data_IF_951832899476
#
_entry.id   IF_951832899476
#
_cell.length_a   1.000
_cell.length_b   1.000
_cell.length_c   1.000
_cell.angle_alpha   90.00
_cell.angle_beta   90.00
_cell.angle_gamma   90.00
#
_symmetry.space_group_name_H-M   'P 1'
#
loop_
_entity.id
_entity.type
_entity.pdbx_description
1 polymer ?
#
# COMPACT_ATOMS: atom_id res chain seq x y z
N UNK A 1 -17.03 -8.54 30.38
CA UNK A 1 -15.04 -8.80 30.28
C UNK A 1 -15.25 -9.98 29.87
N UNK A 2 -15.88 -10.81 28.97
CA UNK A 2 -16.05 -11.93 28.54
C UNK A 2 -16.28 -11.43 27.25
N UNK A 3 -16.98 -10.51 26.62
CA UNK A 3 -17.75 -9.82 25.20
C UNK A 3 -16.52 -8.86 24.62
N UNK A 4 -15.38 -8.43 25.25
CA UNK A 4 -14.76 -7.54 24.76
C UNK A 4 -13.51 -8.54 24.38
N UNK A 5 -12.87 -9.44 24.72
CA UNK A 5 -12.24 -10.69 24.83
C UNK A 5 -12.12 -11.08 23.28
N UNK A 6 -13.69 -11.68 22.69
CA UNK A 6 -13.97 -12.23 21.67
C UNK A 6 -13.79 -10.99 20.77
N UNK A 7 -13.89 -9.43 20.97
CA UNK A 7 -14.04 -9.02 19.86
C UNK A 7 -12.71 -8.59 19.09
N UNK A 8 -11.79 -8.60 20.43
CA UNK A 8 -10.48 -8.39 19.90
C UNK A 8 -9.45 -9.22 18.95
N UNK A 9 -9.69 -10.53 19.76
CA UNK A 9 -9.38 -11.91 18.40
C UNK A 9 -9.81 -12.05 17.24
N UNK A 10 -11.33 -11.46 16.93
CA UNK A 10 -12.07 -11.60 15.95
C UNK A 10 -11.03 -10.54 14.75
N UNK A 11 -11.11 -9.20 15.47
CA UNK A 11 -10.59 -8.46 14.75
C UNK A 11 -9.42 -8.66 14.13
N UNK A 12 -8.57 -9.09 14.83
CA UNK A 12 -7.02 -9.52 14.85
C UNK A 12 -6.59 -10.48 13.99
N UNK A 13 -8.04 -11.50 13.91
CA UNK A 13 -8.36 -12.39 12.51
C UNK A 13 -8.41 -12.35 11.63
N UNK A 14 -9.48 -11.32 11.50
CA UNK A 14 -10.17 -10.19 10.02
C UNK A 14 -8.60 -9.32 9.65
N UNK A 15 -7.64 -8.74 9.88
CA UNK A 15 -6.50 -8.24 9.83
C UNK A 15 -5.58 -8.77 9.40
N UNK A 16 -5.29 -10.36 9.66
CA UNK A 16 -4.36 -11.19 9.55
C UNK A 16 -4.54 -11.50 7.84
N UNK A 17 -6.17 -12.08 7.71
CA UNK A 17 -6.50 -12.62 6.22
C UNK A 17 -6.43 -11.69 5.40
N UNK A 18 -7.06 -10.50 5.57
CA UNK A 18 -7.02 -9.22 4.77
C UNK A 18 -5.35 -9.14 4.70
N UNK A 19 -4.46 -9.02 5.05
CA UNK A 19 -3.46 -9.25 4.58
C UNK A 19 -2.44 -10.14 3.81
N UNK A 20 -3.01 -11.73 4.06
CA UNK A 20 -2.82 -12.95 3.95
C UNK A 20 -2.81 -12.69 2.04
N UNK A 21 -4.06 -12.60 2.25
CA UNK A 21 -4.74 -12.11 0.68
C UNK A 21 -3.90 -11.15 -0.13
N UNK A 22 -4.23 -9.77 0.35
CA UNK A 22 -3.33 -8.79 -0.23
C UNK A 22 -1.71 -9.68 -0.55
N UNK A 23 -0.75 -9.98 0.58
CA UNK A 23 0.30 -10.63 0.12
C UNK A 23 0.38 -11.63 -0.50
N UNK A 24 -0.66 -12.58 -0.71
CA UNK A 24 -0.71 -13.95 -2.09
C UNK A 24 -1.30 -13.09 -3.33
N UNK A 25 -1.70 -12.20 -3.38
CA UNK A 25 -1.71 -11.75 -4.76
C UNK A 25 -0.41 -10.32 -5.15
N UNK A 26 0.41 -10.11 -4.78
CA UNK A 26 1.12 -9.38 -4.73
C UNK A 26 2.12 -9.76 -5.87
N UNK A 27 2.28 -8.62 -7.41
CA UNK A 27 3.28 -8.83 -7.98
C UNK A 27 4.69 -9.20 -7.74
N UNK A 28 5.58 -10.39 -8.18
CA UNK A 28 7.31 -10.59 -8.02
C UNK A 28 7.49 -10.26 -9.04
N UNK A 29 6.85 -9.89 -10.63
CA UNK A 29 7.80 -9.50 -11.82
C UNK A 29 6.92 -8.16 -12.05
N UNK A 30 7.86 -7.15 -13.30
CA UNK A 30 7.42 -6.40 -13.53
C UNK A 30 5.93 -6.60 -14.23
N UNK A 31 6.02 -8.04 -15.21
CA UNK A 31 4.97 -7.97 -16.16
C UNK A 31 3.71 -8.32 -15.39
N UNK A 32 3.80 -8.33 -14.00
CA UNK A 32 2.68 -8.81 -13.14
C UNK A 32 2.17 -7.53 -12.68
N UNK A 33 2.44 -6.77 -13.05
CA UNK A 33 2.01 -5.18 -12.09
C UNK A 33 1.19 -3.98 -13.00
N UNK A 34 -0.27 -4.24 -12.30
CA UNK A 34 -1.05 -3.36 -13.27
C UNK A 34 -0.74 -1.87 -13.24
N UNK A 35 -0.99 -0.80 -14.04
CA UNK A 35 -1.22 0.13 -13.66
C UNK A 35 0.52 0.67 -13.80
N UNK A 36 0.59 2.36 -13.82
CA UNK A 36 1.98 2.49 -13.72
C UNK A 36 2.98 2.85 -14.92
N UNK A 37 2.45 1.93 -16.14
CA UNK A 37 3.14 1.56 -17.49
C UNK A 37 4.73 2.35 -17.21
N UNK A 38 5.24 3.54 -17.96
CA UNK A 38 5.62 4.44 -17.55
C UNK A 38 6.80 4.64 -16.71
N UNK A 39 6.12 4.27 -15.14
CA UNK A 39 7.42 3.94 -14.04
C UNK A 39 7.80 2.78 -14.06
N UNK A 40 7.09 1.85 -14.67
CA UNK A 40 7.45 0.12 -14.72
C UNK A 40 8.30 0.36 -15.78
N UNK A 41 8.13 1.01 -16.51
CA UNK A 41 9.10 0.59 -18.30
C UNK A 41 10.39 1.49 -17.66
N UNK A 42 10.63 2.73 -17.52
CA UNK A 42 11.85 3.08 -16.55
C UNK A 42 12.67 2.52 -15.44
N UNK A 43 11.91 1.75 -14.34
CA UNK A 43 12.29 1.33 -13.69
C UNK A 43 13.20 -0.08 -14.46
N UNK A 44 11.98 -1.08 -15.31
CA UNK A 44 12.70 -2.34 -15.87
C UNK A 44 14.14 -1.80 -16.84
N UNK A 45 14.15 -0.20 -17.66
CA UNK A 45 15.27 0.12 -18.18
C UNK A 45 16.66 0.24 -17.41
N UNK A 46 16.12 0.60 -15.57
CA UNK A 46 17.40 0.62 -14.90
C UNK A 46 18.11 -0.48 -14.16
N UNK A 47 16.72 -1.04 -14.17
CA UNK A 47 17.11 -2.51 -13.42
C UNK A 47 17.65 -3.39 -14.36
N UNK A 48 17.97 -3.16 -15.77
CA UNK A 48 18.16 -4.14 -16.86
C UNK A 48 20.39 -3.55 -16.84
N UNK A 49 19.72 -2.00 -16.25
CA UNK A 49 21.35 -1.42 -16.95
C UNK A 49 21.91 -1.77 -15.92
N UNK A 50 21.63 -1.58 -14.44
CA UNK A 50 22.58 -2.14 -13.28
C UNK A 50 23.23 -3.45 -13.53
N UNK A 51 22.13 -4.29 -13.90
CA UNK A 51 22.64 -5.97 -13.96
C UNK A 51 23.28 -5.72 -15.25
N UNK A 52 23.73 -5.35 -16.36
CA UNK A 52 24.49 -5.66 -17.02
C UNK A 52 26.09 -4.94 -16.95
N UNK A 53 26.01 -3.95 -16.18
CA UNK A 53 27.15 -3.21 -14.95
C UNK A 53 27.41 -4.18 -14.21
N UNK A 54 27.15 -5.08 -13.69
CA UNK A 54 27.42 -5.68 -12.84
C UNK A 54 27.87 -4.53 -10.82
N UNK A 55 26.81 -3.70 -11.07
CA UNK A 55 26.67 -2.22 -10.12
C UNK A 55 25.35 -1.90 -9.39
N UNK A 56 25.33 -1.78 -8.03
CA UNK A 56 24.07 -1.43 -7.88
C UNK A 56 23.61 -0.47 -8.08
N UNK A 57 21.91 -0.71 -7.96
CA UNK A 57 20.62 0.12 -8.30
C UNK A 57 21.25 1.24 -8.28
N UNK A 58 20.87 2.96 -8.66
CA UNK A 58 20.77 4.13 -8.31
C UNK A 58 19.63 4.38 -7.16
N UNK A 59 20.27 4.75 -5.65
CA UNK A 59 18.49 4.84 -5.25
C UNK A 59 17.26 5.36 -5.28
N UNK A 60 16.45 5.33 -4.92
CA UNK A 60 15.57 5.19 -5.27
C UNK A 60 14.38 6.05 -4.76
N UNK A 61 13.53 6.58 -5.19
CA UNK A 61 12.34 7.58 -3.98
C UNK A 61 10.99 7.62 -4.48
N UNK A 62 10.01 6.52 -4.15
CA UNK A 62 9.07 6.42 -4.30
C UNK A 62 8.10 6.79 -3.45
N UNK A 63 7.31 8.36 -4.42
CA UNK A 63 6.17 9.44 -3.83
C UNK A 63 4.92 9.04 -4.70
N UNK A 64 3.90 9.39 -3.90
CA UNK A 64 2.96 9.17 -4.22
C UNK A 64 1.24 8.82 -2.86
N UNK A 65 0.35 8.60 -3.52
CA UNK A 65 -0.69 8.25 -2.32
C UNK A 65 -0.25 6.66 -2.11
N UNK A 66 -1.42 6.44 -0.95
CA UNK A 66 -1.37 4.92 -0.53
C UNK A 66 -1.63 4.39 -1.40
N UNK A 67 -1.25 2.98 -1.38
CA UNK A 67 -2.00 1.36 -1.99
C UNK A 67 -1.86 1.63 -3.49
N UNK A 68 -0.83 2.34 -3.70
CA UNK A 68 -0.50 2.50 -5.36
C UNK A 68 0.88 1.43 -5.68
N UNK A 69 1.27 0.35 -4.64
CA UNK A 69 2.28 -0.84 -4.66
C UNK A 69 3.50 0.20 -4.59
N UNK A 70 4.06 1.29 -3.63
CA UNK A 70 5.14 1.15 -3.79
C UNK A 70 6.26 0.02 -3.22
N UNK A 71 5.42 -0.85 -1.90
CA UNK A 71 6.62 -1.23 -1.58
C UNK A 71 6.66 -3.07 -2.71
N UNK A 72 5.31 -3.05 -3.44
CA UNK A 72 5.40 -4.01 -4.44
C UNK A 72 6.71 -3.91 -5.15
N UNK A 73 6.55 -2.48 -5.84
CA UNK A 73 7.40 -2.54 -6.84
C UNK A 73 8.93 -2.35 -6.07
N UNK A 74 9.12 -1.75 -5.10
CA UNK A 74 10.23 -2.09 -4.31
C UNK A 74 11.12 -3.82 -4.37
N UNK A 75 9.99 -4.42 -3.85
CA UNK A 75 10.02 -6.07 -3.90
C UNK A 75 9.84 -6.55 -5.15
N UNK A 76 9.73 -6.24 -6.47
CA UNK A 76 10.18 -6.65 -7.78
C UNK A 76 11.47 -6.10 -8.09
N UNK A 77 12.22 -5.12 -7.72
CA UNK A 77 13.34 -4.47 -7.98
C UNK A 77 14.47 -5.32 -7.60
N UNK A 78 13.97 -5.81 -6.44
CA UNK A 78 14.97 -6.79 -5.63
C UNK A 78 15.36 -8.24 -6.17
N UNK A 79 13.62 -8.72 -6.73
CA UNK A 79 13.44 -9.65 -7.44
C UNK A 79 14.32 -9.72 -8.48
N UNK A 80 14.17 -8.92 -9.46
CA UNK A 80 14.65 -8.70 -10.40
C UNK A 80 16.08 -8.84 -10.87
N UNK A 81 16.49 -7.93 -9.96
CA UNK A 81 18.54 -7.64 -9.35
C UNK A 81 18.70 -9.03 -8.50
N UNK A 82 17.87 -9.92 -8.43
CA UNK A 82 18.27 -11.19 -7.38
C UNK A 82 19.45 -11.14 -6.33
N UNK A 83 18.86 -10.01 -5.83
CA UNK A 83 19.32 -9.54 -4.04
C UNK A 83 18.40 -9.56 -3.02
N UNK A 84 18.81 -9.44 -1.66
CA UNK A 84 18.27 -9.46 -0.89
C UNK A 84 17.14 -8.53 -0.78
N UNK A 85 15.91 -8.23 -0.05
CA UNK A 85 15.30 -7.24 0.25
C UNK A 85 14.88 -7.23 1.65
N UNK A 86 15.54 -6.74 2.17
CA UNK A 86 15.07 -6.05 3.71
C UNK A 86 14.09 -4.76 3.50
N UNK A 87 12.76 -4.72 4.56
CA UNK A 87 11.74 -3.69 4.89
C UNK A 87 12.09 -3.37 6.50
N UNK A 88 12.32 -2.09 6.01
CA UNK A 88 11.64 -1.28 7.30
C UNK A 88 10.96 -0.26 7.36
N UNK A 89 10.39 0.60 8.44
CA UNK A 89 9.91 1.77 8.35
C UNK A 89 9.57 3.05 9.92
N UNK A 90 9.76 3.81 9.58
CA UNK A 90 9.75 5.27 10.92
C UNK A 90 9.37 4.17 12.24
N UNK A 91 7.98 3.84 12.58
CA UNK A 91 8.12 3.30 13.28
C UNK A 91 8.55 1.75 14.16
N UNK A 92 9.49 1.50 13.63
CA UNK A 92 10.36 0.03 13.61
C UNK A 92 11.32 0.53 14.00
N UNK A 93 11.95 1.68 14.18
CA UNK A 93 13.16 2.26 14.43
C UNK A 93 13.77 3.22 15.54
N UNK A 94 12.82 3.13 16.62
CA UNK A 94 12.72 4.19 17.56
C UNK A 94 14.07 4.43 17.92
N UNK A 95 15.21 3.43 18.20
CA UNK A 95 16.90 3.13 18.54
C UNK A 95 17.76 3.93 17.71
N UNK A 96 18.57 4.43 17.63
CA UNK A 96 19.18 4.38 16.93
C UNK A 96 20.38 3.69 16.37
N UNK A 97 20.21 2.25 17.74
CA UNK A 97 20.92 1.16 17.23
C UNK A 97 20.14 0.49 16.69
N UNK A 98 19.06 -0.02 16.24
CA UNK A 98 18.10 -0.20 15.70
C UNK A 98 18.33 -0.04 13.80
N UNK A 99 18.80 0.64 13.71
CA UNK A 99 19.42 1.38 12.29
C UNK A 99 20.71 0.75 12.08
N UNK A 100 21.63 0.88 12.76
CA UNK A 100 23.07 0.29 12.96
C UNK A 100 22.80 -0.97 12.72
N UNK A 101 21.87 -1.50 12.90
CA UNK A 101 22.25 -3.35 13.30
C UNK A 101 21.31 -4.07 12.28
N UNK A 102 20.59 -3.15 11.78
CA UNK A 102 20.06 -3.21 10.24
C UNK A 102 20.86 -3.29 8.99
N UNK A 103 21.35 -2.10 9.06
CA UNK A 103 22.49 -1.82 8.10
C UNK A 103 23.56 -2.65 8.30
N UNK A 104 24.34 -3.46 9.01
CA UNK A 104 25.16 -4.16 9.27
C UNK A 104 24.57 -5.37 9.11
N UNK A 105 23.89 -5.67 8.70
CA UNK A 105 23.21 -7.32 8.61
C UNK A 105 22.47 -7.35 6.89
N UNK A 106 22.58 -6.57 6.11
CA UNK A 106 22.79 -5.93 5.05
C UNK A 106 24.03 -6.78 4.31
N UNK A 107 23.74 -7.66 3.07
CA UNK A 107 25.07 -7.85 2.20
C UNK A 107 25.14 -6.84 1.16
N UNK A 108 26.08 -6.97 0.45
CA UNK A 108 26.70 -5.86 -0.53
C UNK A 108 25.93 -6.43 -2.00
N UNK A 109 24.85 -4.92 -2.24
CA UNK A 109 23.96 -4.52 -3.21
C UNK A 109 22.86 -5.05 -2.86
N UNK A 110 22.35 -5.39 -1.62
CA UNK A 110 20.48 -5.91 -1.37
C UNK A 110 20.11 -4.28 -1.27
N UNK A 111 18.83 -4.66 -1.12
CA UNK A 111 17.65 -3.56 -1.12
C UNK A 111 17.55 -3.63 0.10
N UNK A 112 17.20 -2.30 0.67
CA UNK A 112 17.08 -1.68 1.67
C UNK A 112 15.49 -0.75 1.44
N UNK A 113 14.95 -1.66 1.92
CA UNK A 113 13.45 -0.48 1.67
C UNK A 113 13.28 0.20 3.36
N UNK A 114 12.85 1.35 2.77
CA UNK A 114 12.08 2.23 3.77
C UNK A 114 11.01 2.67 3.57
N UNK A 115 10.02 2.11 4.39
CA UNK A 115 8.30 2.88 3.88
C UNK A 115 8.22 4.09 5.43
N UNK A 116 7.12 5.12 4.28
CA UNK A 116 6.90 6.18 5.14
C UNK A 116 8.27 6.92 5.57
N UNK A 117 9.19 7.25 4.72
CA UNK A 117 10.37 7.90 5.49
C UNK A 117 10.37 9.45 5.82
N UNK A 118 9.06 9.96 5.60
CA UNK A 118 8.74 10.81 6.24
C UNK A 118 8.73 10.65 7.68
N UNK A 119 8.70 10.22 7.92
CA UNK A 119 8.06 10.01 9.48
C UNK A 119 9.36 9.62 10.33
N UNK A 120 10.94 8.84 9.58
CA UNK A 120 12.47 9.77 10.22
C UNK A 120 12.41 10.94 10.41
N UNK A 121 13.20 11.37 11.63
CA UNK A 121 13.66 12.23 12.13
C UNK A 121 14.77 12.68 11.07
N UNK A 122 15.25 13.72 11.18
CA UNK A 122 16.37 14.22 10.43
C UNK A 122 17.64 12.97 10.63
N UNK A 123 17.84 12.99 12.18
CA UNK A 123 19.09 12.47 12.45
C UNK A 123 19.07 11.06 12.01
N UNK A 124 18.06 10.54 12.01
CA UNK A 124 17.83 8.62 11.48
C UNK A 124 17.90 9.36 9.94
N UNK A 125 17.66 9.86 9.10
CA UNK A 125 17.86 9.99 7.49
C UNK A 125 19.44 10.50 7.51
N UNK A 126 20.25 11.56 8.54
CA UNK A 126 21.44 11.93 8.32
C UNK A 126 22.35 9.93 8.56
N UNK A 127 21.81 9.44 9.57
CA UNK A 127 22.54 8.22 9.58
C UNK A 127 22.89 6.78 8.48
N UNK A 128 21.67 7.11 7.41
CA UNK A 128 21.72 6.56 6.51
C UNK A 128 22.75 7.38 4.78
N UNK A 129 23.23 8.47 5.49
CA UNK A 129 23.68 8.70 4.74
C UNK A 129 25.37 7.98 4.15
N UNK A 130 26.34 7.64 4.99
CA UNK A 130 27.33 6.88 4.44
C UNK A 130 27.11 5.36 4.23
N UNK A 131 26.24 4.74 4.43
CA UNK A 131 25.80 3.36 3.36
C UNK A 131 25.54 3.96 2.13
N UNK A 132 24.56 5.06 2.07
CA UNK A 132 24.55 5.78 0.51
C UNK A 132 24.97 6.28 -0.51
N UNK A 133 25.90 7.01 0.20
CA UNK A 133 27.28 7.54 0.10
C UNK A 133 28.40 6.18 -0.53
N UNK A 134 28.40 5.41 -0.07
CA UNK A 134 29.60 4.47 -0.27
C UNK A 134 29.02 3.52 -1.46
N UNK A 135 27.74 3.08 -1.61
CA UNK A 135 27.00 2.39 -2.52
C UNK A 135 26.92 1.08 -1.51
N UNK A 136 27.45 0.83 -0.44
CA UNK A 136 27.06 -0.25 0.32
C UNK A 136 25.98 -1.58 0.14
N UNK A 137 24.81 -0.27 -0.03
CA UNK A 137 22.84 -1.11 -0.33
C UNK A 137 22.79 -0.34 -1.24
N UNK A 138 21.72 -0.84 -2.13
CA UNK A 138 20.37 0.05 -2.93
C UNK A 138 19.40 0.21 -2.36
N UNK A 139 19.17 1.94 -1.65
CA UNK A 139 18.64 2.20 -0.83
C UNK A 139 16.86 2.85 -1.50
N UNK A 140 16.26 2.07 -1.23
CA UNK A 140 14.73 2.51 -1.83
C UNK A 140 14.04 2.79 -0.90
N UNK A 141 13.57 4.16 -1.11
CA UNK A 141 12.45 4.50 0.35
C UNK A 141 10.86 5.27 -0.71
N UNK A 142 10.10 5.19 0.32
CA UNK A 142 8.67 5.63 -0.19
C UNK A 142 8.04 6.46 0.89
N UNK A 143 7.23 7.79 0.47
CA UNK A 143 6.59 8.53 0.91
C UNK A 143 5.41 8.47 0.34
N UNK A 144 4.07 9.03 1.16
CA UNK A 144 2.96 9.70 0.74
C UNK A 144 2.88 11.09 0.59
N UNK A 145 4.05 11.86 1.55
CA UNK A 145 4.44 13.15 1.13
C UNK A 145 4.97 13.69 -0.01
N UNK A 146 5.13 15.22 -0.23
CA UNK A 146 6.17 15.39 -0.98
C UNK A 146 7.75 15.78 -0.91
N UNK A 147 8.48 14.73 -1.33
CA UNK A 147 10.51 14.43 -0.91
C UNK A 147 10.89 15.78 -1.26
N UNK A 148 10.55 16.92 -1.49
CA UNK A 148 11.27 18.09 -1.17
C UNK A 148 10.86 18.67 0.34
N UNK A 149 10.17 18.25 1.50
CA UNK A 149 9.63 18.90 2.64
C UNK A 149 9.85 17.95 3.27
N UNK A 150 9.38 16.49 2.91
CA UNK A 150 10.36 15.42 4.24
C UNK A 150 11.50 14.67 3.90
N UNK A 151 12.56 14.83 2.81
CA UNK A 151 13.59 13.81 3.00
C UNK A 151 14.28 14.86 2.96
N UNK A 152 15.45 14.39 3.18
CA UNK A 152 17.10 15.71 3.76
C UNK A 152 17.33 15.63 2.15
N UNK A 153 17.89 16.70 2.27
CA UNK A 153 18.62 17.47 0.34
C UNK A 153 19.53 16.24 0.51
N UNK A 154 20.56 15.86 0.90
CA UNK A 154 22.05 14.71 0.98
C UNK A 154 21.25 13.93 0.07
N UNK A 155 20.01 12.95 0.88
CA UNK A 155 19.57 11.63 0.14
C UNK A 155 18.89 12.25 -1.12
N UNK A 156 17.60 12.93 -1.15
CA UNK A 156 17.16 13.32 -2.34
C UNK A 156 17.94 13.71 -3.44
N UNK A 157 19.16 14.42 -3.59
CA UNK A 157 20.07 15.01 -4.55
C UNK A 157 20.62 13.60 -4.62
N UNK A 158 21.02 12.27 -4.00
CA UNK A 158 21.32 11.10 -4.50
C UNK A 158 20.39 9.62 -4.98
N UNK A 159 19.07 9.97 -4.99
CA UNK A 159 18.26 9.50 -5.71
C UNK A 159 17.00 9.68 -6.59
N UNK A 160 16.79 8.65 -7.09
CA UNK A 160 16.01 9.28 -8.64
C UNK A 160 14.03 9.39 -7.88
N UNK A 161 14.40 10.14 -8.04
CA UNK A 161 12.30 10.43 -7.14
C UNK A 161 11.73 10.22 -8.67
N UNK A 162 10.89 9.39 -8.44
CA UNK A 162 9.73 8.18 -9.05
C UNK A 162 8.26 8.57 -8.44
N UNK A 163 7.76 9.20 -9.26
CA UNK A 163 6.19 9.62 -8.90
C UNK A 163 5.11 9.07 -9.17
N UNK A 164 4.62 7.90 -8.15
CA UNK A 164 3.30 7.21 -8.52
C UNK A 164 2.09 7.57 -8.81
N UNK A 165 1.11 7.51 -9.54
CA UNK A 165 0.11 8.56 -9.35
C UNK A 165 -1.07 7.41 -9.47
N UNK A 166 -2.46 7.94 -8.66
CA UNK A 166 -3.51 7.01 -8.89
C UNK A 166 -3.76 6.02 -9.92
N UNK A 167 -4.47 5.16 -9.91
CA UNK A 167 -4.55 3.97 -10.73
C UNK A 167 -5.95 4.68 -12.17
N UNK A 168 -5.57 3.90 -13.21
CA UNK A 168 -6.89 4.17 -13.70
C UNK A 168 -7.84 3.30 -13.89
N UNK A 169 -9.40 3.74 -13.95
CA UNK A 169 -10.41 2.52 -14.04
C UNK A 169 -9.56 1.01 -14.85
N UNK A 170 -9.13 1.34 -15.51
CA UNK A 170 -9.08 0.12 -16.58
C UNK A 170 -8.19 -0.96 -16.10
N UNK A 171 -7.38 0.21 -14.92
CA UNK A 171 -5.87 -0.48 -14.39
C UNK A 171 -6.95 -1.61 -13.29
N UNK A 172 -7.56 -1.06 -11.98
CA UNK A 172 -8.23 -1.55 -11.39
C UNK A 172 -9.10 -2.52 -11.54
N UNK A 173 -9.72 -2.61 -12.98
CA UNK A 173 -10.65 -3.43 -13.52
C UNK A 173 -9.73 -4.66 -13.91
N UNK A 174 -8.91 -4.37 -14.54
CA UNK A 174 -7.94 -5.27 -14.74
C UNK A 174 -7.44 -6.09 -12.97
N UNK A 175 -7.01 -5.69 -12.27
CA UNK A 175 -6.43 -6.11 -11.13
C UNK A 175 -7.78 -6.56 -10.38
N UNK A 176 -8.80 -6.31 -10.38
CA UNK A 176 -10.34 -7.22 -10.03
C UNK A 176 -9.85 -8.61 -10.87
N UNK A 177 -10.25 -8.17 -11.92
CA UNK A 177 -10.41 -9.83 -12.61
C UNK A 177 -9.40 -10.60 -12.45
N UNK A 178 -8.05 -10.42 -11.75
CA UNK A 178 -6.96 -10.85 -11.89
C UNK A 178 -7.15 -11.51 -10.51
N UNK A 179 -7.47 -10.65 -9.13
CA UNK A 179 -7.94 -11.01 -7.79
C UNK A 179 -8.86 -12.51 -8.28
N UNK A 180 -10.02 -12.08 -9.13
CA UNK A 180 -10.98 -13.07 -9.25
C UNK A 180 -10.41 -14.84 -9.34
N UNK A 181 -9.63 -14.27 -10.85
CA UNK A 181 -8.98 -15.74 -11.09
C UNK A 181 -7.82 -16.14 -10.53
N UNK A 182 -7.43 -15.81 -9.84
CA UNK A 182 -6.04 -16.16 -8.99
C UNK A 182 -6.46 -17.25 -8.08
N UNK A 183 -5.56 -18.65 -8.23
CA UNK A 183 -5.72 -19.40 -7.09
C UNK A 183 -5.28 -19.51 -5.87
N UNK A 184 -4.41 -18.00 -5.64
CA UNK A 184 -4.29 -17.38 -3.94
C UNK A 184 -5.41 -16.18 -4.23
N UNK A 185 -6.23 -15.59 -4.93
CA UNK A 185 -7.17 -15.27 -4.85
C UNK A 185 -8.59 -15.45 -4.51
N UNK A 186 -9.86 -15.52 -5.56
CA UNK A 186 -11.19 -15.83 -5.48
C UNK A 186 -11.18 -17.32 -6.20
N UNK A 187 -9.83 -17.98 -7.07
CA UNK A 187 -10.08 -19.11 -7.57
C UNK A 187 -10.88 -18.83 -8.49
N UNK A 188 -11.65 -18.09 -9.14
CA UNK A 188 -12.85 -18.35 -9.56
C UNK A 188 -14.43 -19.20 -9.44
N UNK A 189 -13.99 -19.25 -7.93
CA UNK A 189 -15.45 -19.43 -7.42
C UNK A 189 -16.74 -18.66 -7.20
N UNK A 190 -16.40 -17.29 -7.21
CA UNK A 190 -17.26 -16.16 -7.21
C UNK A 190 -17.41 -15.29 -8.54
N UNK A 191 -18.54 -14.81 -8.81
CA UNK A 191 -18.62 -13.55 -10.01
C UNK A 191 -18.81 -12.71 -9.40
N UNK A 192 -18.52 -11.28 -10.83
CA UNK A 192 -19.00 -10.09 -10.52
C UNK A 192 -19.65 -9.74 -11.39
N UNK A 193 -20.52 -9.10 -11.29
CA UNK A 193 -21.30 -7.85 -12.20
C UNK A 193 -20.29 -7.29 -12.69
N UNK A 194 -20.70 -5.64 -14.15
CA UNK A 194 -19.84 -5.10 -14.39
C UNK A 194 -20.22 -3.71 -13.81
N UNK A 195 -21.35 -3.98 -13.34
CA UNK A 195 -21.67 -2.74 -12.24
C UNK A 195 -20.71 -2.41 -10.82
N UNK A 196 -21.01 -4.04 -10.67
CA UNK A 196 -20.21 -3.86 -9.34
C UNK A 196 -19.09 -3.60 -9.57
N UNK A 197 -18.38 -4.08 -10.15
CA UNK A 197 -17.24 -3.90 -10.84
C UNK A 197 -16.58 -2.15 -10.86
N UNK A 198 -17.52 -1.44 -11.26
CA UNK A 198 -17.72 0.09 -11.51
C UNK A 198 -17.96 1.08 -10.26
N UNK A 199 -19.08 -0.29 -9.46
CA UNK A 199 -18.90 0.47 -8.20
C UNK A 199 -17.60 0.48 -7.21
N UNK A 200 -17.07 -0.65 -7.61
CA UNK A 200 -15.62 -1.17 -6.65
C UNK A 200 -14.91 0.03 -7.02
N UNK A 201 -14.81 0.11 -8.22
CA UNK A 201 -13.52 1.01 -8.82
C UNK A 201 -13.94 3.01 -8.37
N UNK A 202 -14.92 2.95 -8.59
CA UNK A 202 -15.67 4.09 -8.26
C UNK A 202 -15.41 4.59 -7.04
N UNK A 203 -15.64 3.76 -5.64
CA UNK A 203 -15.75 3.33 -4.17
C UNK A 203 -14.14 4.11 -3.84
N UNK A 204 -13.32 3.01 -4.47
CA UNK A 204 -11.05 2.29 -4.65
C UNK A 204 -10.85 4.08 -4.65
N UNK A 205 -11.43 4.66 -5.94
CA UNK A 205 -10.59 6.50 -5.93
C UNK A 205 -9.29 6.12 -6.28
N UNK A 206 -8.93 5.30 -7.38
CA UNK A 206 -7.51 4.70 -7.61
C UNK A 206 -6.81 4.07 -6.70
N UNK A 207 -7.39 3.65 -5.98
CA UNK A 207 -6.13 2.82 -4.82
C UNK A 207 -6.27 1.45 -4.80
N UNK A 208 -5.29 0.15 -5.54
CA UNK A 208 -5.38 -1.13 -5.71
C UNK A 208 -5.60 -1.82 -4.24
N UNK A 209 -5.11 -1.41 -3.24
CA UNK A 209 -5.21 -1.93 -1.56
C UNK A 209 -6.71 -1.67 -1.53
N UNK A 210 -6.82 -0.76 -1.43
CA UNK A 210 -8.79 -0.58 -1.21
C UNK A 210 -9.90 -1.03 -2.02
N UNK A 211 -9.20 -1.35 -3.52
CA UNK A 211 -9.92 -2.14 -4.57
C UNK A 211 -10.02 -3.49 -4.28
N UNK A 212 -8.61 -4.22 -3.74
CA UNK A 212 -8.51 -5.41 -3.42
C UNK A 212 -9.42 -5.90 -1.90
N UNK A 213 -9.45 -5.05 -1.11
CA UNK A 213 -10.37 -5.19 0.26
C UNK A 213 -11.85 -4.87 0.09
N UNK A 214 -12.09 -3.94 -0.68
CA UNK A 214 -13.53 -4.10 -1.07
C UNK A 214 -13.91 -5.41 -1.59
N UNK A 215 -13.45 -5.70 -2.79
CA UNK A 215 -13.22 -7.35 -3.39
C UNK A 215 -12.96 -8.35 -2.47
N UNK A 216 -12.21 -8.53 -1.58
CA UNK A 216 -12.12 -9.37 -0.34
C UNK A 216 -14.00 -9.47 0.60
N UNK A 217 -13.69 -8.40 1.01
CA UNK A 217 -14.95 -8.38 1.77
C UNK A 217 -16.47 -8.27 1.30
N UNK A 218 -16.57 -7.86 -0.02
CA UNK A 218 -17.83 -8.88 -0.71
C UNK A 218 -17.75 -9.78 -1.03
N UNK A 219 -16.87 -10.77 -1.33
CA UNK A 219 -16.22 -11.95 -1.50
C UNK A 219 -17.02 -12.87 0.24
N UNK A 220 -16.42 -12.42 0.85
CA UNK A 220 -16.28 -12.84 2.49
C UNK A 220 -18.24 -12.80 2.88
N UNK A 221 -18.84 -11.67 2.55
CA UNK A 221 -20.20 -11.33 2.60
C UNK A 221 -21.16 -12.46 2.07
N UNK A 222 -20.48 -13.12 0.64
CA UNK A 222 -21.51 -14.12 0.37
C UNK A 222 -21.14 -15.15 0.32
N UNK A 223 -19.64 -15.73 1.08
CA UNK A 223 -19.47 -16.71 1.36
C UNK A 223 -19.76 -17.43 2.66
N UNK A 224 -19.18 -16.92 3.63
CA UNK A 224 -20.21 -16.95 5.09
C UNK A 224 -19.05 -18.02 5.49
N UNK A 225 -19.74 -18.23 7.06
CA UNK A 225 -18.47 -19.38 7.79
C UNK A 225 -18.97 -21.07 7.16
N UNK A 226 -20.33 -20.84 6.07
CA UNK A 226 -20.73 -22.21 5.64
C UNK A 226 -19.63 -22.73 4.87
N UNK A 227 -19.39 -23.70 4.64
CA UNK A 227 -18.89 -25.13 3.80
C UNK A 227 -19.67 -25.22 3.07
N UNK A 228 -18.78 -24.84 1.55
CA UNK A 228 -19.98 -25.12 0.40
C UNK A 228 -20.31 -26.53 0.13
N UNK A 229 -21.48 -26.88 0.11
CA UNK A 229 -22.30 -27.71 -0.95
C UNK A 229 -21.74 -28.46 -2.13
N UNK A 230 -20.94 -29.22 -3.02
CA UNK A 230 -20.58 -29.46 -3.60
C UNK A 230 -21.80 -29.40 -4.71
N UNK A 231 -21.51 -28.64 -5.94
CA UNK A 231 -22.87 -28.40 -6.63
C UNK A 231 -23.68 -26.73 -6.83
N UNK A 232 -23.05 -26.02 -5.41
CA UNK A 232 -23.81 -25.04 -5.42
C UNK A 232 -23.52 -23.88 -6.46
N UNK A 233 -24.58 -23.30 -7.20
CA UNK A 233 -24.13 -21.96 -7.97
C UNK A 233 -23.17 -20.88 -7.18
N UNK A 234 -22.11 -20.69 -8.41
CA UNK A 234 -21.27 -19.71 -7.90
C UNK A 234 -21.80 -18.18 -7.41
N UNK A 235 -21.62 -17.69 -6.32
CA UNK A 235 -22.27 -16.41 -5.64
C UNK A 235 -21.86 -15.14 -6.79
N UNK A 236 -22.95 -14.29 -6.93
CA UNK A 236 -22.54 -13.07 -7.39
C UNK A 236 -22.15 -11.75 -6.57
N UNK A 237 -21.37 -11.52 -6.66
CA UNK A 237 -21.18 -9.85 -5.83
C UNK A 237 -22.08 -9.04 -7.07
N UNK A 238 -22.69 -8.23 -6.52
CA UNK A 238 -23.77 -7.30 -7.24
C UNK A 238 -23.27 -5.77 -6.37
N UNK A 239 -23.83 -4.61 -7.40
CA UNK A 239 -23.91 -3.24 -6.41
C UNK A 239 -24.21 -3.18 -4.58
N UNK A 240 -25.43 -3.99 -4.84
CA UNK A 240 -25.91 -4.00 -3.41
C UNK A 240 -25.20 -4.38 -2.46
N UNK A 241 -24.49 -5.77 -3.02
CA UNK A 241 -23.33 -6.29 -1.64
C UNK A 241 -22.45 -5.14 -1.37
N UNK A 242 -21.42 -4.44 -2.56
CA UNK A 242 -20.70 -3.94 -2.33
C UNK A 242 -20.68 -2.88 -1.17
N UNK A 243 -22.56 -2.19 -1.32
CA UNK A 243 -22.93 -1.06 -0.67
C UNK A 243 -22.67 -1.66 0.65
N UNK A 244 -23.61 -2.27 1.19
CA UNK A 244 -23.98 -3.27 2.28
C UNK A 244 -22.34 -3.27 2.82
N UNK A 245 -21.43 -3.99 2.43
CA UNK A 245 -19.74 -3.99 3.13
C UNK A 245 -19.55 -2.73 3.64
N UNK A 246 -19.49 -1.63 2.23
CA UNK A 246 -19.22 -0.54 2.83
C UNK A 246 -19.84 0.27 3.69
N UNK A 247 -20.75 0.01 4.29
CA UNK A 247 -21.57 0.81 5.23
C UNK A 247 -21.07 0.09 6.71
N UNK A 248 -20.95 -1.13 6.33
CA UNK A 248 -20.34 -1.70 7.86
C UNK A 248 -18.83 -1.15 7.94
N UNK A 249 -17.95 -1.24 6.84
CA UNK A 249 -16.95 -0.77 6.77
C UNK A 249 -16.45 0.36 7.25
N UNK A 250 -17.19 1.58 6.84
CA UNK A 250 -17.56 2.71 7.55
C UNK A 250 -17.49 2.68 8.73
N UNK A 251 -18.66 2.05 9.62
CA UNK A 251 -18.93 2.24 11.05
C UNK A 251 -17.74 1.68 11.37
N UNK A 252 -16.80 0.73 10.96
CA UNK A 252 -15.80 0.37 11.72
C UNK A 252 -14.93 1.07 11.78
N UNK A 253 -14.23 1.84 10.58
CA UNK A 253 -13.21 2.55 10.02
C UNK A 253 -12.56 3.93 10.49
N UNK A 254 -13.85 4.32 11.31
CA UNK A 254 -14.03 5.81 11.95
C UNK A 254 -13.69 5.92 13.28
N UNK A 255 -12.89 4.30 13.82
CA UNK A 255 -13.22 4.69 15.36
C UNK A 255 -11.48 4.96 15.71
N UNK A 256 -10.34 4.43 14.63
CA UNK A 256 -8.99 4.22 15.04
C UNK A 256 -8.21 5.15 13.87
N UNK A 257 -9.29 5.95 12.69
CA UNK A 257 -8.07 5.96 11.52
C UNK A 257 -7.81 7.83 11.46
N UNK A 258 -6.89 7.98 10.94
CA UNK A 258 -6.26 9.52 10.61
C UNK A 258 -6.88 10.36 9.82
N UNK A 259 -8.32 9.57 9.15
CA UNK A 259 -9.74 10.25 8.39
C UNK A 259 -10.12 11.56 9.87
N UNK A 260 -10.06 10.38 11.00
CA UNK A 260 -10.58 11.69 12.32
C UNK A 260 -9.85 12.50 12.28
N UNK A 261 -8.61 12.72 12.29
CA UNK A 261 -7.77 13.67 12.53
C UNK A 261 -7.51 14.93 11.76
N UNK A 262 -7.71 14.16 10.24
CA UNK A 262 -7.72 15.11 9.09
C UNK A 262 -9.27 16.04 9.37
N UNK A 263 -10.24 15.45 9.29
CA UNK A 263 -11.11 15.93 9.77
C UNK A 263 -11.35 17.19 10.71
N UNK A 264 -11.18 17.02 11.82
CA UNK A 264 -10.55 17.72 12.95
C UNK A 264 -9.61 18.80 12.38
N UNK A 265 -8.68 18.27 12.19
CA UNK A 265 -7.66 19.56 11.47
C UNK A 265 -8.13 20.53 10.50
N UNK A 266 -8.96 20.13 9.33
CA UNK A 266 -10.08 20.82 8.79
C UNK A 266 -10.85 21.58 9.39
N UNK A 267 -11.99 20.99 10.64
CA UNK A 267 -12.68 21.49 10.89
C UNK A 267 -12.23 22.95 11.92
N UNK A 268 -10.93 23.02 12.88
CA UNK A 268 -9.97 23.87 13.48
C UNK A 268 -9.74 24.80 12.39
N UNK A 269 -9.32 24.22 11.36
CA UNK A 269 -8.93 25.46 10.34
C UNK A 269 -9.83 25.96 9.86
N UNK A 270 -11.04 25.70 9.30
CA UNK A 270 -12.17 26.53 8.77
C UNK A 270 -12.59 27.58 10.07
N UNK A 271 -12.48 26.88 11.35
CA UNK A 271 -12.92 28.16 12.33
C UNK A 271 -11.85 29.16 12.48
N UNK A 272 -10.77 28.90 12.07
CA UNK A 272 -9.62 30.05 12.51
C UNK A 272 -9.67 31.03 10.97
N UNK A 273 -10.29 30.06 9.75
CA UNK A 273 -10.09 30.55 8.56
C UNK A 273 -11.78 31.88 8.89
N UNK A 274 -12.41 31.44 9.82
CA UNK A 274 -13.84 32.08 9.75
C UNK A 274 -14.92 32.06 8.54
N UNK A 275 -14.63 30.36 8.51
CA UNK A 275 -15.57 30.14 7.17
C UNK A 275 -16.53 29.36 7.85
N UNK A 276 -18.04 30.09 7.85
CA UNK A 276 -18.87 28.98 8.83
C UNK A 276 -19.45 27.91 7.97
N UNK A 277 -19.65 28.25 6.80
CA UNK A 277 -20.29 27.06 6.20
C UNK A 277 -19.16 25.50 5.72
N UNK A 278 -17.86 25.82 5.77
CA UNK A 278 -16.66 25.00 6.14
C UNK A 278 -17.06 23.99 7.59
N UNK A 279 -16.76 25.15 8.59
CA UNK A 279 -16.88 24.13 9.46
C UNK A 279 -18.20 23.80 10.03
N UNK A 280 -19.63 24.01 9.72
CA UNK A 280 -20.72 23.15 9.92
C UNK A 280 -20.72 21.96 8.86
N UNK A 281 -20.06 21.86 7.95
CA UNK A 281 -19.66 20.67 6.84
C UNK A 281 -18.78 19.65 7.89
N UNK A 282 -17.60 20.31 8.28
CA UNK A 282 -16.96 19.22 9.02
C UNK A 282 -17.12 19.53 10.50
N UNK A 283 -17.95 19.86 10.67
CA UNK A 283 -18.40 19.50 12.10
C UNK A 283 -19.40 18.28 12.36
N UNK A 284 -20.19 18.12 11.10
CA UNK A 284 -21.45 17.26 10.58
C UNK A 284 -20.52 15.99 10.04
N UNK A 285 -19.37 16.12 9.85
CA UNK A 285 -18.81 15.02 9.57
C UNK A 285 -18.08 14.07 10.70
N UNK A 286 -17.47 14.61 12.20
CA UNK A 286 -17.19 14.13 13.40
C UNK A 286 -18.36 13.51 14.20
#
# INVERSE_FOLDING_TARGET
>A
MIMEENFDIRSQQYNNREREFENALRPLQFSDFSGQDKVVDNLQVFVKAARLRGEPLDHTLLHGPPGLGKTTLSNIIANELGVGFKVTSGPVLDKPGDLAGLLTSLEPNDVLFIDEVHRFSKSQQDALLPSVENRDVTFIAATTENPSFSVIKPLLSRSVVVKLESLEPDDLKTLINRAIASEHGLDNEIRITDEAVDEIIRMAGGDARKTLTILEAAAGALTGDKERKKGAKRPIITPDVVSKVMDVATVRYDKDGDDHYDVISAFIKSMRGSDPDATMHYLARM
#
